data_IF_686363461150
#
_entry.id   IF_686363461150
#
_cell.length_a   1.000
_cell.length_b   1.000
_cell.length_c   1.000
_cell.angle_alpha   90.00
_cell.angle_beta   90.00
_cell.angle_gamma   90.00
#
_symmetry.space_group_name_H-M   'P 1'
#
loop_
_entity.id
_entity.type
_entity.pdbx_description
1 polymer ?
#
# COMPACT_ATOMS: atom_id res chain seq x y z
N UNK A 1 29.97 -4.65 28.79
CA UNK A 1 30.70 -5.71 27.10
C UNK A 1 29.90 -5.55 25.91
N UNK A 2 30.80 -4.97 24.97
CA UNK A 2 30.64 -5.17 23.82
C UNK A 2 31.06 -6.52 22.90
N UNK A 3 30.47 -8.07 23.33
CA UNK A 3 30.35 -8.87 22.63
C UNK A 3 31.03 -8.19 20.80
N UNK A 4 31.79 -8.03 20.51
CA UNK A 4 31.93 -8.09 18.87
C UNK A 4 31.41 -9.37 18.30
N UNK A 5 30.90 -9.59 17.48
CA UNK A 5 30.05 -10.69 17.26
C UNK A 5 31.66 -11.67 16.23
N UNK A 6 31.83 -12.74 17.05
CA UNK A 6 33.24 -13.48 16.58
C UNK A 6 33.16 -13.26 14.71
N UNK A 7 34.17 -13.83 14.53
CA UNK A 7 34.10 -13.73 12.50
C UNK A 7 33.33 -15.42 12.41
N UNK A 8 33.02 -16.39 13.13
CA UNK A 8 32.08 -17.09 13.01
C UNK A 8 30.68 -16.77 12.52
N UNK A 9 29.94 -15.83 13.30
CA UNK A 9 28.29 -15.07 12.81
C UNK A 9 28.55 -14.72 11.89
N UNK A 10 29.47 -13.75 11.33
CA UNK A 10 29.59 -13.34 10.21
C UNK A 10 29.38 -14.28 9.16
N UNK A 11 30.23 -15.31 9.45
CA UNK A 11 30.41 -16.51 8.24
C UNK A 11 28.51 -16.91 8.37
N UNK A 12 28.22 -17.68 9.44
CA UNK A 12 26.96 -17.77 9.24
C UNK A 12 26.00 -17.22 9.06
N UNK A 13 25.87 -15.82 8.75
CA UNK A 13 24.84 -14.65 8.46
C UNK A 13 25.01 -14.74 6.59
N UNK A 14 26.27 -14.68 6.18
CA UNK A 14 26.64 -14.76 4.57
C UNK A 14 26.26 -16.51 4.34
N UNK A 15 26.19 -16.73 4.83
CA UNK A 15 25.99 -18.58 4.10
C UNK A 15 24.48 -18.24 4.42
N UNK A 16 23.79 -17.46 5.41
CA UNK A 16 22.45 -17.78 5.18
C UNK A 16 21.80 -16.83 4.09
N UNK A 17 22.51 -15.78 3.88
CA UNK A 17 22.57 -14.56 2.67
C UNK A 17 22.48 -14.95 1.44
N UNK A 18 23.62 -16.11 1.19
CA UNK A 18 23.81 -16.95 0.19
C UNK A 18 23.21 -18.30 -0.18
N UNK A 19 22.43 -18.82 0.57
CA UNK A 19 21.40 -20.21 0.45
C UNK A 19 20.22 -19.21 0.26
N UNK A 20 19.73 -18.31 0.97
CA UNK A 20 18.54 -17.68 1.14
C UNK A 20 17.13 -18.74 1.57
N UNK A 21 16.16 -17.94 0.64
CA UNK A 21 14.43 -18.94 1.29
C UNK A 21 13.70 -18.89 0.32
N UNK A 22 13.38 -20.06 -0.09
CA UNK A 22 12.54 -20.92 -0.85
C UNK A 22 11.44 -20.70 -0.72
N UNK A 23 10.52 -19.93 -1.93
CA UNK A 23 9.67 -19.36 -1.78
C UNK A 23 8.52 -19.44 -2.77
N UNK A 24 7.46 -19.63 -2.76
CA UNK A 24 6.31 -20.43 -3.83
C UNK A 24 5.80 -18.88 -4.15
N UNK A 25 6.42 -18.46 -5.31
CA UNK A 25 6.07 -17.12 -5.79
C UNK A 25 4.81 -17.45 -6.96
N UNK A 26 5.14 -19.11 -7.50
CA UNK A 26 3.06 -18.76 -8.25
C UNK A 26 2.25 -18.90 -7.53
N UNK A 27 2.09 -19.71 -6.10
CA UNK A 27 1.02 -19.63 -5.09
C UNK A 27 1.34 -18.40 -4.57
N UNK A 28 2.09 -17.60 -4.47
CA UNK A 28 1.97 -16.12 -3.77
C UNK A 28 1.24 -15.24 -4.59
N UNK A 29 1.52 -15.37 -5.89
CA UNK A 29 0.77 -14.36 -7.37
C UNK A 29 -0.68 -15.02 -6.76
N UNK A 30 -1.07 -15.98 -7.11
CA UNK A 30 -2.28 -16.15 -6.90
C UNK A 30 -3.41 -16.14 -6.01
N UNK A 31 -2.59 -16.20 -4.70
CA UNK A 31 -3.25 -15.53 -3.31
C UNK A 31 -3.31 -14.12 -3.25
N UNK A 32 -2.58 -13.39 -4.28
CA UNK A 32 -2.63 -11.71 -4.59
C UNK A 32 -3.54 -11.73 -5.37
N UNK A 33 -3.74 -12.31 -6.52
CA UNK A 33 -4.93 -12.01 -7.53
C UNK A 33 -6.34 -12.34 -6.84
N UNK A 34 -6.37 -13.27 -5.82
CA UNK A 34 -7.45 -13.66 -5.20
C UNK A 34 -8.31 -12.35 -4.25
N UNK A 35 -7.28 -12.38 -3.45
CA UNK A 35 -7.25 -10.91 -2.59
C UNK A 35 -7.41 -9.31 -3.53
N UNK A 36 -6.92 -8.97 -4.65
CA UNK A 36 -7.17 -7.94 -5.79
C UNK A 36 -8.49 -8.33 -6.07
N UNK A 37 -8.94 -9.35 -6.09
CA UNK A 37 -10.73 -10.09 -6.23
C UNK A 37 -11.68 -9.46 -5.42
N UNK A 38 -11.18 -9.38 -3.76
CA UNK A 38 -11.72 -9.04 -2.97
C UNK A 38 -11.28 -7.48 -2.62
N UNK A 39 -10.42 -7.14 -2.96
CA UNK A 39 -10.25 -5.39 -2.88
C UNK A 39 -11.19 -4.74 -4.04
N UNK A 40 -11.34 -5.15 -5.18
CA UNK A 40 -12.57 -4.22 -5.90
C UNK A 40 -13.83 -4.84 -5.69
N UNK A 41 -14.44 -6.05 -4.72
CA UNK A 41 -15.82 -5.99 -4.17
C UNK A 41 -15.75 -5.26 -2.70
N UNK A 42 -14.57 -5.18 -1.98
CA UNK A 42 -14.43 -4.17 -1.01
C UNK A 42 -15.05 -2.48 -1.82
N UNK A 43 -14.25 -2.11 -2.65
CA UNK A 43 -14.25 -0.80 -3.34
C UNK A 43 -15.71 -0.56 -4.25
N UNK A 44 -16.73 -1.86 -4.30
CA UNK A 44 -17.96 -1.39 -4.84
C UNK A 44 -18.40 -0.96 -3.68
N UNK A 45 -18.39 -1.94 -2.60
CA UNK A 45 -19.42 -1.78 -1.66
C UNK A 45 -18.82 -0.16 -1.23
N UNK A 46 -17.36 0.51 -1.01
CA UNK A 46 -17.29 1.60 -0.25
C UNK A 46 -17.82 2.72 -1.54
N UNK A 47 -17.86 2.41 -2.84
CA UNK A 47 -18.35 3.40 -3.12
C UNK A 47 -19.67 3.94 -3.24
N UNK A 48 -20.47 2.83 -2.95
CA UNK A 48 -22.35 3.02 -2.84
C UNK A 48 -22.56 3.80 -1.65
N UNK A 49 -21.05 3.62 -0.74
CA UNK A 49 -21.56 3.92 0.61
C UNK A 49 -21.25 5.31 0.53
N UNK A 50 -20.00 6.04 0.16
CA UNK A 50 -19.29 7.63 -0.57
C UNK A 50 -19.98 8.08 -1.34
N UNK A 51 -21.08 7.63 -2.58
CA UNK A 51 -22.01 7.97 -3.58
C UNK A 51 -20.65 9.04 -4.34
N UNK A 52 -19.45 8.76 -4.79
CA UNK A 52 -18.65 9.66 -5.84
C UNK A 52 -17.80 8.61 -6.49
N UNK A 53 -17.82 9.07 -7.74
CA UNK A 53 -17.67 8.47 -8.63
C UNK A 53 -15.79 8.78 -8.76
N UNK A 54 -15.32 9.78 -8.30
CA UNK A 54 -13.93 10.33 -8.44
C UNK A 54 -13.33 10.10 -6.86
N UNK A 55 -13.56 9.41 -6.14
CA UNK A 55 -13.29 9.08 -4.79
C UNK A 55 -11.94 8.56 -4.99
N UNK A 56 -10.91 8.50 -4.21
CA UNK A 56 -10.11 7.35 -4.25
C UNK A 56 -9.73 7.32 -2.76
N UNK A 57 -9.48 5.76 -2.31
CA UNK A 57 -9.53 5.31 -1.30
C UNK A 57 -8.04 5.37 -0.66
N UNK A 58 -7.42 5.50 -1.62
CA UNK A 58 -5.60 5.62 -1.14
C UNK A 58 -5.31 6.67 -0.96
N UNK A 59 -6.10 8.04 -1.08
CA UNK A 59 -5.89 9.21 -0.34
C UNK A 59 -6.54 9.11 1.05
N UNK A 60 -5.51 9.73 2.11
CA UNK A 60 -5.81 10.44 3.25
C UNK A 60 -6.90 11.24 3.41
N UNK A 61 -7.13 12.25 2.59
CA UNK A 61 -7.30 14.04 2.20
C UNK A 61 -9.05 13.24 2.07
N UNK A 62 -9.17 12.37 1.03
CA UNK A 62 -10.53 12.27 0.84
C UNK A 62 -11.02 11.12 1.57
N UNK A 63 -10.66 10.42 2.36
CA UNK A 63 -10.98 9.26 3.49
C UNK A 63 -11.51 11.06 4.57
N UNK A 64 -10.17 11.56 4.80
CA UNK A 64 -10.84 12.89 5.83
C UNK A 64 -11.91 13.22 5.48
N UNK A 65 -12.29 13.86 4.37
CA UNK A 65 -13.50 14.47 4.75
C UNK A 65 -14.68 13.75 4.04
N UNK A 66 -14.65 12.30 4.00
CA UNK A 66 -15.75 11.97 3.58
C UNK A 66 -16.05 11.31 5.37
N UNK A 67 -15.10 11.08 5.95
CA UNK A 67 -15.02 10.62 7.40
C UNK A 67 -16.08 11.69 8.04
N UNK A 68 -15.35 12.55 8.68
CA UNK A 68 -15.08 13.59 9.39
C UNK A 68 -15.57 14.89 8.54
N UNK A 69 -16.10 15.06 7.38
CA UNK A 69 -16.62 16.67 6.84
C UNK A 69 -15.57 16.74 6.16
N UNK A 70 -15.63 17.88 4.79
CA UNK A 70 -15.29 18.19 3.69
C UNK A 70 -15.61 18.64 2.39
N UNK A 71 -14.68 19.15 1.67
CA UNK A 71 -14.81 18.94 0.14
C UNK A 71 -13.53 18.73 -0.39
N UNK A 72 -14.00 17.07 -1.49
CA UNK A 72 -12.69 17.01 -1.81
C UNK A 72 -13.10 17.61 -3.63
N UNK A 73 -12.03 17.56 -4.61
CA UNK A 73 -12.02 18.41 -5.36
C UNK A 73 -11.43 17.79 -6.80
N UNK A 74 -11.69 17.16 -7.50
CA UNK A 74 -10.82 16.64 -8.90
C UNK A 74 -11.23 17.62 -9.84
N UNK A 75 -9.60 17.90 -10.60
CA UNK A 75 -9.74 18.60 -11.88
C UNK A 75 -10.06 17.56 -13.11
N UNK A 76 -10.99 17.55 -13.87
CA UNK A 76 -11.45 17.12 -14.93
C UNK A 76 -10.52 17.18 -16.47
N UNK A 77 -9.94 17.11 -16.89
CA UNK A 77 -9.03 16.87 -18.08
C UNK A 77 -9.89 16.54 -19.28
N UNK A 78 -9.93 16.99 -20.42
CA UNK A 78 -10.44 16.07 -21.88
C UNK A 78 -9.91 16.19 -22.68
N UNK A 79 -9.08 14.80 -23.71
CA UNK A 79 -8.23 14.92 -24.48
C UNK A 79 -9.10 15.46 -25.74
N UNK A 80 -8.22 16.23 -26.37
CA UNK A 80 -8.33 17.50 -27.54
C UNK A 80 -6.96 17.06 -28.29
N UNK A 81 -7.51 17.06 -29.80
CA UNK A 81 -6.66 16.65 -31.27
C UNK A 81 -6.53 18.01 -31.24
N UNK A 82 -5.03 18.68 -31.33
CA UNK A 82 -4.44 19.57 -31.74
C UNK A 82 -3.65 19.40 -33.19
N UNK A 83 -2.91 20.21 -33.53
CA UNK A 83 -1.90 19.92 -34.95
C UNK A 83 -0.80 20.77 -34.70
N UNK A 84 0.28 20.91 -34.49
CA UNK A 84 1.60 21.06 -34.29
C UNK A 84 1.74 22.39 -35.62
N UNK A 85 1.75 23.60 -35.08
CA UNK A 85 1.35 25.10 -35.96
C UNK A 85 2.76 25.62 -36.40
N UNK A 86 3.84 24.43 -35.86
CA UNK A 86 5.67 25.00 -36.26
C UNK A 86 6.36 24.30 -35.72
N UNK A 87 8.03 24.25 -36.33
CA UNK A 87 8.99 23.35 -36.10
C UNK A 87 8.66 21.93 -36.93
N UNK A 88 9.78 20.77 -36.58
CA UNK A 88 9.84 19.42 -37.29
C UNK A 88 8.77 19.08 -37.59
N UNK A 89 8.03 18.96 -36.65
CA UNK A 89 6.59 18.34 -36.70
C UNK A 89 5.33 18.48 -37.00
N UNK A 90 5.55 20.26 -37.47
CA UNK A 90 4.58 20.69 -38.10
C UNK A 90 3.47 19.97 -39.14
N UNK A 91 2.05 20.05 -38.93
CA UNK A 91 1.28 19.55 -39.56
C UNK A 91 0.90 17.84 -38.80
N UNK A 92 1.79 17.66 -37.84
CA UNK A 92 1.44 16.30 -37.14
C UNK A 92 0.07 16.37 -36.24
N UNK A 93 -0.56 15.56 -35.87
CA UNK A 93 -1.76 15.69 -34.46
C UNK A 93 -1.12 15.50 -33.43
N UNK A 94 -1.47 15.79 -32.63
CA UNK A 94 -1.29 15.06 -31.16
C UNK A 94 -2.22 15.68 -30.35
N UNK A 95 -2.56 14.59 -29.12
CA UNK A 95 -3.24 14.96 -28.34
C UNK A 95 -2.93 15.88 -27.10
N UNK A 96 -3.57 16.57 -26.88
CA UNK A 96 -3.05 17.25 -25.40
C UNK A 96 -4.51 17.27 -24.83
N UNK A 97 -4.03 17.30 -23.10
CA UNK A 97 -4.95 16.89 -22.03
C UNK A 97 -5.71 18.65 -21.69
N UNK A 98 -6.79 19.04 -22.07
CA UNK A 98 -7.23 20.68 -21.69
C UNK A 98 -7.71 20.41 -20.39
N UNK A 99 -7.67 21.58 -19.46
CA UNK A 99 -8.41 21.54 -18.13
C UNK A 99 -10.16 21.84 -18.98
N UNK A 100 -11.18 21.05 -17.88
CA UNK A 100 -12.62 21.58 -18.74
C UNK A 100 -13.22 22.13 -17.24
N UNK A 101 -13.53 21.08 -16.27
CA UNK A 101 -13.83 21.91 -14.82
C UNK A 101 -13.35 21.54 -13.63
N UNK A 102 -13.67 21.98 -12.47
CA UNK A 102 -13.25 21.04 -11.04
C UNK A 102 -14.25 20.59 -10.80
N UNK A 103 -14.55 19.51 -10.67
CA UNK A 103 -15.72 18.71 -9.87
C UNK A 103 -15.71 18.88 -8.36
N UNK A 104 -16.82 18.78 -7.69
CA UNK A 104 -16.53 18.94 -6.10
C UNK A 104 -17.93 18.34 -5.59
N UNK A 105 -17.24 17.51 -4.41
CA UNK A 105 -18.39 16.65 -4.03
C UNK A 105 -17.82 17.38 -2.27
N UNK A 106 -19.30 17.84 -1.61
CA UNK A 106 -19.06 17.84 -0.11
C UNK A 106 -19.87 16.86 0.61
N UNK A 107 -19.30 16.52 2.00
CA UNK A 107 -19.57 15.46 3.12
C UNK A 107 -19.63 16.13 4.05
N UNK A 108 -20.61 16.05 4.76
CA UNK A 108 -21.22 16.25 6.13
C UNK A 108 -20.29 15.70 7.13
N UNK A 109 -19.79 14.15 6.74
CA UNK A 109 -18.71 13.70 7.77
C UNK A 109 -19.82 12.57 8.41
N UNK A 110 -18.99 11.45 9.07
CA UNK A 110 -20.14 10.17 9.15
C UNK A 110 -19.39 10.20 11.08
N UNK A 111 -18.48 11.04 11.37
CA UNK A 111 -18.06 10.63 12.63
C UNK A 111 -17.74 12.41 12.72
N UNK A 112 -17.42 12.80 14.47
CA UNK A 112 -16.58 13.79 14.92
C UNK A 112 -15.07 13.14 15.23
N UNK A 113 -14.25 14.52 14.75
CA UNK A 113 -12.95 13.55 14.55
C UNK A 113 -12.00 13.99 16.45
N UNK A 114 -11.28 12.74 16.35
CA UNK A 114 -10.65 12.42 17.72
C UNK A 114 -9.86 13.63 18.37
N UNK A 115 -9.75 13.80 19.58
CA UNK A 115 -8.70 14.97 19.85
C UNK A 115 -6.78 14.43 19.41
N UNK A 116 -6.58 15.65 18.95
CA UNK A 116 -5.03 14.87 18.59
C UNK A 116 -4.98 14.37 17.15
N UNK A 117 -6.13 14.42 16.39
CA UNK A 117 -5.69 13.61 15.25
C UNK A 117 -5.46 14.70 13.89
N UNK A 118 -5.65 16.23 14.17
CA UNK A 118 -5.97 16.91 13.13
C UNK A 118 -4.40 17.00 12.55
N UNK A 119 -3.89 17.21 11.01
CA UNK A 119 -3.09 16.99 11.00
C UNK A 119 -2.66 18.93 10.50
N UNK A 120 -1.27 19.08 9.64
CA UNK A 120 -1.07 20.43 9.60
C UNK A 120 -1.84 21.21 8.48
N UNK A 121 -2.53 20.35 7.31
CA UNK A 121 -3.73 21.08 6.78
C UNK A 121 -5.05 21.23 7.12
N UNK A 122 -5.17 22.71 7.49
CA UNK A 122 -6.44 23.02 8.10
C UNK A 122 -8.10 21.79 7.71
N UNK A 123 -8.51 21.43 8.50
CA UNK A 123 -9.74 20.64 8.18
C UNK A 123 -9.82 18.99 7.80
N UNK A 124 -8.48 18.43 7.87
CA UNK A 124 -8.20 17.66 7.93
C UNK A 124 -7.76 16.72 8.82
N UNK A 125 -7.99 15.51 8.88
CA UNK A 125 -7.70 14.43 10.11
C UNK A 125 -7.19 13.41 9.53
N UNK A 126 -6.52 12.84 11.11
CA UNK A 126 -5.59 11.21 10.72
C UNK A 126 -6.58 10.13 10.48
N UNK A 127 -6.46 9.35 9.26
CA UNK A 127 -7.12 8.14 8.71
C UNK A 127 -7.07 6.54 8.74
N UNK A 128 -5.33 6.80 9.55
CA UNK A 128 -4.81 5.29 9.65
C UNK A 128 -5.41 4.55 10.54
N UNK A 129 -5.59 3.40 10.42
CA UNK A 129 -5.94 2.03 11.48
C UNK A 129 -6.06 2.51 13.27
N UNK A 130 -4.76 2.60 13.68
CA UNK A 130 -5.09 3.53 14.89
C UNK A 130 -5.97 4.25 15.58
N UNK A 131 -6.60 5.52 14.23
CA UNK A 131 -7.58 6.11 14.40
C UNK A 131 -8.61 5.75 14.44
N UNK A 132 -9.04 5.13 13.21
CA UNK A 132 -10.35 4.13 13.17
C UNK A 132 -10.63 3.21 13.77
N UNK A 133 -10.07 2.58 14.49
CA UNK A 133 -9.97 1.62 15.66
C UNK A 133 -10.49 2.19 17.15
N UNK A 134 -10.76 3.23 16.93
CA UNK A 134 -10.80 4.31 18.51
C UNK A 134 -12.05 5.14 17.99
N UNK A 135 -12.81 5.17 16.57
CA UNK A 135 -13.78 5.80 16.41
C UNK A 135 -15.42 5.43 17.09
N UNK A 136 -16.28 6.07 17.97
CA UNK A 136 -17.21 5.65 18.29
C UNK A 136 -18.76 4.78 16.89
N UNK A 137 -18.47 3.38 17.43
CA UNK A 137 -19.40 2.82 15.90
C UNK A 137 -20.85 2.83 16.61
N UNK A 138 -21.78 3.31 16.41
CA UNK A 138 -23.00 3.65 16.95
C UNK A 138 -23.83 3.49 15.70
N UNK A 139 -24.12 3.09 14.79
CA UNK A 139 -24.97 2.68 13.67
C UNK A 139 -23.55 1.81 13.00
N UNK A 140 -25.10 0.56 12.22
CA UNK A 140 -24.53 -0.58 11.38
C UNK A 140 -23.94 0.12 10.22
N UNK A 141 -24.21 1.33 9.88
CA UNK A 141 -23.58 1.83 8.65
C UNK A 141 -22.27 2.25 8.99
N UNK A 142 -22.32 2.57 10.19
CA UNK A 142 -20.70 3.31 10.82
C UNK A 142 -19.62 1.81 10.98
N UNK A 143 -20.35 0.54 11.50
CA UNK A 143 -19.52 -0.31 11.63
C UNK A 143 -18.86 -1.21 10.08
N UNK A 144 -19.84 -0.82 9.21
CA UNK A 144 -19.99 -1.39 8.36
C UNK A 144 -18.75 -0.34 7.29
N UNK A 145 -18.53 0.65 7.10
CA UNK A 145 -17.87 1.63 6.81
C UNK A 145 -16.31 1.13 7.12
N UNK A 146 -16.35 0.97 8.35
CA UNK A 146 -15.09 1.40 8.99
C UNK A 146 -14.35 -0.22 8.81
N UNK A 147 -15.15 -1.33 9.02
CA UNK A 147 -14.80 -3.13 9.11
C UNK A 147 -14.29 -2.92 7.42
N UNK A 148 -14.70 -2.32 6.54
CA UNK A 148 -14.32 -2.18 5.15
C UNK A 148 -13.10 -1.61 4.78
N UNK A 149 -13.13 -0.23 5.69
CA UNK A 149 -11.84 0.37 5.01
C UNK A 149 -10.32 -0.45 5.51
N UNK A 150 -10.93 -0.59 7.21
CA UNK A 150 -9.91 -1.74 7.59
C UNK A 150 -9.07 -2.72 6.76
N UNK A 151 -10.28 -3.75 6.23
CA UNK A 151 -10.02 -4.64 5.52
C UNK A 151 -9.15 -4.82 4.05
N UNK A 152 -9.85 -3.42 3.62
CA UNK A 152 -9.22 -2.64 2.49
C UNK A 152 -7.50 -2.46 2.73
N UNK A 153 -7.12 -1.80 3.68
CA UNK A 153 -6.48 -1.17 3.82
C UNK A 153 -5.15 -2.56 4.23
N UNK A 154 -5.75 -3.57 5.07
CA UNK A 154 -4.43 -4.71 4.74
C UNK A 154 -4.91 -5.71 3.78
N UNK A 155 -5.56 -5.80 3.45
CA UNK A 155 -5.22 -6.53 1.95
C UNK A 155 -4.42 -5.74 0.84
N UNK A 156 -4.43 -4.51 0.66
CA UNK A 156 -3.78 -3.40 0.14
C UNK A 156 -2.43 -3.67 0.59
N UNK A 157 -2.48 -3.99 1.71
CA UNK A 157 -0.71 -4.15 2.08
C UNK A 157 -0.24 -5.42 1.64
N UNK A 158 -1.09 -6.32 1.95
CA UNK A 158 -0.26 -7.70 1.84
C UNK A 158 -0.37 -7.78 0.31
N UNK A 159 -0.90 -7.43 -0.48
CA UNK A 159 -0.71 -7.36 -1.82
C UNK A 159 0.46 -6.73 -2.54
N UNK A 160 0.47 -5.32 -2.36
CA UNK A 160 1.57 -4.26 -2.46
C UNK A 160 2.71 -4.24 -1.92
N UNK A 161 3.13 -5.08 -1.09
CA UNK A 161 3.97 -4.79 -0.09
C UNK A 161 4.87 -6.59 -0.39
N UNK A 162 4.01 -7.38 -0.32
CA UNK A 162 4.39 -8.57 -0.14
C UNK A 162 3.57 -9.71 -1.37
N UNK A 163 2.55 -10.10 -1.85
CA UNK A 163 1.95 -11.07 -2.44
C UNK A 163 2.58 -11.50 -3.85
N UNK A 164 2.57 -9.85 -4.34
CA UNK A 164 3.20 -9.47 -5.53
C UNK A 164 4.35 -9.27 -5.63
N UNK A 165 4.93 -8.18 -4.49
CA UNK A 165 5.88 -7.35 -4.53
C UNK A 165 7.27 -8.66 -4.20
N UNK A 166 6.86 -9.68 -3.51
CA UNK A 166 8.40 -10.64 -3.23
C UNK A 166 8.33 -11.24 -4.75
N UNK A 167 7.60 -11.86 -5.12
CA UNK A 167 7.44 -12.57 -6.80
C UNK A 167 8.21 -11.82 -7.54
N UNK A 168 7.42 -10.46 -7.82
CA UNK A 168 8.63 -9.19 -8.88
C UNK A 168 9.81 -9.52 -8.39
N UNK A 169 10.01 -9.21 -6.80
CA UNK A 169 11.62 -8.71 -6.40
C UNK A 169 12.49 -10.16 -7.07
N UNK A 170 12.33 -11.13 -7.08
CA UNK A 170 12.97 -12.69 -7.37
C UNK A 170 13.01 -12.36 -8.87
N UNK A 171 12.36 -12.22 -9.82
CA UNK A 171 12.14 -11.60 -10.96
C UNK A 171 13.07 -11.04 -11.48
N UNK A 172 13.18 -9.45 -11.30
CA UNK A 172 14.03 -8.23 -10.88
C UNK A 172 15.86 -8.96 -10.97
N UNK A 173 15.50 -9.54 -9.20
CA UNK A 173 16.99 -10.05 -8.74
C UNK A 173 17.26 -10.97 -9.83
N UNK A 174 16.63 -11.45 -10.32
CA UNK A 174 17.09 -12.96 -11.42
C UNK A 174 17.34 -14.28 -10.09
N UNK A 175 16.84 -14.22 -8.93
CA UNK A 175 16.74 -15.45 -7.76
C UNK A 175 15.78 -16.37 -7.85
N UNK A 176 15.13 -16.34 -9.06
CA UNK A 176 14.25 -17.52 -8.99
C UNK A 176 12.99 -18.03 -8.03
N UNK A 177 13.13 -18.53 -7.13
CA UNK A 177 12.01 -19.16 -6.73
C UNK A 177 12.88 -19.03 -5.00
N UNK A 178 13.66 -18.17 -4.81
CA UNK A 178 14.54 -17.85 -3.71
C UNK A 178 14.51 -16.62 -3.33
N UNK A 179 14.01 -16.15 -1.90
CA UNK A 179 14.76 -14.92 -1.22
C UNK A 179 16.09 -15.00 -0.88
N UNK A 180 17.01 -13.76 -1.10
CA UNK A 180 18.04 -13.43 -0.43
C UNK A 180 17.92 -12.32 0.29
N UNK A 181 17.57 -12.61 1.81
CA UNK A 181 17.55 -10.87 2.19
C UNK A 181 18.89 -10.43 3.09
N UNK A 182 19.39 -9.12 3.12
CA UNK A 182 20.57 -9.11 3.93
C UNK A 182 20.34 -8.73 5.27
N UNK A 183 21.07 -8.95 6.20
CA UNK A 183 21.44 -9.01 7.31
C UNK A 183 22.27 -7.98 7.73
N UNK A 184 22.07 -7.01 8.39
CA UNK A 184 23.06 -5.78 9.26
C UNK A 184 23.18 -5.73 10.40
N UNK A 185 24.45 -6.69 10.20
CA UNK A 185 24.84 -6.32 12.00
C UNK A 185 25.18 -4.93 12.77
N UNK A 186 25.58 -4.65 13.62
CA UNK A 186 25.72 -3.32 14.27
C UNK A 186 25.11 -2.28 14.07
N UNK A 187 23.89 -1.79 13.08
CA UNK A 187 23.11 -1.07 12.96
C UNK A 187 22.25 -0.46 13.50
N UNK A 188 21.83 -1.53 14.58
CA UNK A 188 20.13 -1.21 15.75
C UNK A 188 21.19 -0.67 16.89
N UNK A 189 21.29 0.15 17.54
CA UNK A 189 21.88 0.88 18.66
C UNK A 189 21.37 0.10 19.71
N UNK A 190 20.64 -0.83 19.65
CA UNK A 190 20.01 -2.22 20.49
C UNK A 190 20.95 -3.07 20.50
N UNK A 191 21.94 -3.33 19.37
CA UNK A 191 22.49 -4.53 19.03
C UNK A 191 21.64 -5.59 18.61
N UNK A 192 20.88 -5.29 17.55
CA UNK A 192 19.93 -6.05 17.37
C UNK A 192 20.31 -6.61 16.00
N UNK A 193 20.08 -7.64 15.42
CA UNK A 193 20.23 -7.99 13.81
C UNK A 193 18.71 -7.19 13.27
N UNK A 194 19.65 -6.21 12.05
CA UNK A 194 18.19 -5.73 11.21
C UNK A 194 18.08 -6.65 9.81
N UNK A 195 17.73 -6.28 9.03
CA UNK A 195 17.55 -7.10 7.94
C UNK A 195 16.53 -6.48 6.76
N UNK A 196 17.18 -6.29 5.76
CA UNK A 196 16.94 -5.28 4.38
C UNK A 196 16.60 -6.09 3.22
N UNK A 197 15.85 -6.09 2.60
CA UNK A 197 16.28 -6.17 1.09
C UNK A 197 16.25 -7.52 0.34
N UNK A 198 14.70 -8.23 0.81
CA UNK A 198 13.23 -7.75 1.93
C UNK A 198 14.17 -7.06 3.54
N UNK A 199 13.10 -6.89 4.12
CA UNK A 199 12.93 -6.51 5.53
C UNK A 199 12.29 -8.30 5.91
N UNK A 200 12.73 -9.41 5.77
CA UNK A 200 12.39 -10.66 6.55
C UNK A 200 12.00 -10.85 7.80
N UNK A 201 11.69 -10.31 8.52
CA UNK A 201 11.68 -9.75 10.04
C UNK A 201 10.67 -9.26 10.31
N UNK A 202 9.66 -8.30 8.90
CA UNK A 202 8.61 -8.26 9.31
C UNK A 202 7.61 -8.61 7.96
N UNK A 203 7.71 -9.75 7.62
CA UNK A 203 6.90 -10.50 7.09
C UNK A 203 5.38 -10.78 7.58
N UNK A 204 4.21 -10.86 7.37
CA UNK A 204 2.91 -10.79 8.38
C UNK A 204 2.70 -12.32 7.74
N UNK A 205 2.27 -12.95 8.85
CA UNK A 205 1.73 -14.64 8.94
C UNK A 205 1.06 -15.12 7.26
N UNK A 206 0.60 -14.33 6.24
CA UNK A 206 0.15 -14.62 5.52
C UNK A 206 0.83 -14.83 4.90
N UNK A 207 2.43 -14.51 4.69
CA UNK A 207 3.01 -15.04 3.76
C UNK A 207 4.02 -16.29 3.90
N UNK A 208 3.55 -16.89 5.21
CA UNK A 208 4.46 -17.91 5.98
C UNK A 208 3.99 -19.53 5.47
N UNK A 209 2.66 -19.83 4.42
CA UNK A 209 2.25 -20.18 3.71
C UNK A 209 3.21 -20.41 2.38
N UNK A 210 4.02 -19.67 2.03
CA UNK A 210 5.02 -19.43 0.93
C UNK A 210 6.32 -20.42 0.83
N UNK A 211 6.92 -20.47 1.90
CA UNK A 211 8.25 -20.76 2.43
C UNK A 211 8.06 -22.22 2.26
N UNK A 212 9.17 -22.65 1.42
CA UNK A 212 9.58 -23.97 1.10
C UNK A 212 10.46 -24.28 1.60
N UNK A 213 10.29 -26.00 2.43
CA UNK A 213 11.43 -26.72 3.11
C UNK A 213 12.25 -27.03 2.48
N UNK A 214 13.30 -26.82 2.90
CA UNK A 214 14.38 -27.83 1.85
C UNK A 214 14.98 -28.70 2.72
N UNK A 215 14.13 -29.26 3.67
CA UNK A 215 14.73 -30.61 4.58
C UNK A 215 13.36 -31.41 4.33
N UNK A 216 12.19 -31.52 3.38
CA UNK A 216 11.34 -32.43 3.54
C UNK A 216 11.68 -33.60 2.26
#
# INVERSE_FOLDING_TARGET
LLILPGGADMLVLAETEADGIAYDTAGSIASGDAALVEINKIKEELNVLVDCEFFNFDSGDHLSCWLYGGTIEQDRFVPVNMVYKSGPRKGQEYTQNKFQETIRKHYDGIFKPLPRTALKKPGFYQTGEPVLLQLPLRTQQQRRAISLLLRLAELSKQVGSFLHALPILCEEMQWGNVIHPTYNQCVARTGRLSCSKPNAQQFPEVVDQFWISRYE
#
